data_IF_707758984108
#
_entry.id   IF_707758984108
#
_cell.length_a   1.000
_cell.length_b   1.000
_cell.length_c   1.000
_cell.angle_alpha   90.00
_cell.angle_beta   90.00
_cell.angle_gamma   90.00
#
_symmetry.space_group_name_H-M   'P 1'
#
loop_
_entity.id
_entity.type
_entity.pdbx_description
1 polymer ?
#
# COMPACT_ATOMS: atom_id res chain seq x y z
N UNK A 1 -16.70 0.18 0.83
CA UNK A 1 -15.82 -0.77 0.85
C UNK A 1 -16.65 -2.20 -0.32
N UNK A 2 -15.52 -2.04 -1.63
CA UNK A 2 -15.90 -2.76 -2.45
C UNK A 2 -14.77 -3.93 -2.86
N UNK A 3 -15.18 -5.17 -2.70
CA UNK A 3 -14.55 -6.77 -2.45
C UNK A 3 -14.55 -7.17 -4.06
N UNK A 4 -13.58 -7.39 -4.44
CA UNK A 4 -13.41 -7.82 -6.00
C UNK A 4 -12.84 -9.39 -5.55
N UNK A 5 -13.13 -10.75 -6.10
CA UNK A 5 -11.64 -11.78 -6.22
C UNK A 5 -12.19 -12.10 -7.67
N UNK A 6 -11.06 -12.42 -7.88
CA UNK A 6 -10.73 -13.10 -8.99
C UNK A 6 -9.38 -13.79 -8.81
N UNK A 7 -9.00 -14.80 -10.13
CA UNK A 7 -8.47 -16.00 -9.84
C UNK A 7 -6.70 -15.57 -10.00
N UNK A 8 -6.45 -14.68 -9.45
CA UNK A 8 -4.57 -14.94 -9.55
C UNK A 8 -4.15 -13.41 -9.22
N UNK A 9 -3.27 -13.32 -8.83
CA UNK A 9 -2.07 -11.86 -8.62
C UNK A 9 -1.92 -10.95 -9.93
N UNK A 10 -1.87 -11.67 -11.23
CA UNK A 10 -1.59 -10.81 -12.37
C UNK A 10 -3.44 -9.93 -12.66
N UNK A 11 -4.23 -11.07 -12.72
CA UNK A 11 -5.50 -9.97 -12.71
C UNK A 11 -5.77 -9.33 -11.60
N UNK A 12 -5.29 -8.97 -10.24
CA UNK A 12 -5.36 -8.57 -9.35
C UNK A 12 -4.77 -6.65 -9.77
N UNK A 13 -3.25 -7.29 -10.53
CA UNK A 13 -2.33 -6.20 -11.00
C UNK A 13 -2.99 -5.41 -12.04
N UNK A 14 -3.55 -6.20 -13.05
CA UNK A 14 -4.20 -5.61 -14.17
C UNK A 14 -5.40 -4.47 -13.71
N UNK A 15 -5.78 -4.89 -12.51
CA UNK A 15 -7.63 -3.95 -11.88
C UNK A 15 -7.23 -3.00 -11.25
N UNK A 16 -6.04 -3.08 -10.54
CA UNK A 16 -5.47 -2.05 -10.03
C UNK A 16 -4.70 -0.91 -11.02
N UNK A 17 -3.91 -1.62 -12.02
CA UNK A 17 -3.58 -0.66 -13.12
C UNK A 17 -4.59 0.15 -13.93
N UNK A 18 -5.41 -0.86 -14.25
CA UNK A 18 -6.29 0.10 -14.65
C UNK A 18 -7.01 1.47 -13.98
N UNK A 19 -7.05 1.42 -12.33
CA UNK A 19 -8.15 2.40 -11.77
C UNK A 19 -6.23 3.79 -11.65
N UNK A 20 -5.28 3.14 -11.86
CA UNK A 20 -4.43 3.83 -11.64
C UNK A 20 -4.20 5.01 -13.32
N UNK A 21 -4.41 3.86 -14.12
CA UNK A 21 -4.36 4.41 -15.44
C UNK A 21 -4.95 5.27 -15.97
N UNK A 22 -6.59 5.42 -15.27
CA UNK A 22 -7.70 6.28 -15.39
C UNK A 22 -7.42 7.27 -14.85
N UNK A 23 -6.36 7.37 -13.59
CA UNK A 23 -6.60 8.54 -12.62
C UNK A 23 -5.45 9.25 -13.18
N UNK A 24 -4.23 8.90 -13.84
CA UNK A 24 -3.29 9.26 -14.56
C UNK A 24 -3.83 10.22 -15.87
N UNK A 25 -4.14 9.47 -16.32
CA UNK A 25 -5.01 10.17 -17.78
C UNK A 25 -5.69 11.31 -17.40
N UNK A 26 -6.86 11.18 -16.29
CA UNK A 26 -7.55 12.28 -15.94
C UNK A 26 -7.23 13.43 -14.88
N UNK A 27 -5.97 12.80 -14.44
CA UNK A 27 -5.29 14.00 -13.28
C UNK A 27 -3.95 13.83 -13.56
N UNK A 28 -2.50 14.17 -14.77
CA UNK A 28 -1.55 14.32 -15.04
C UNK A 28 -0.93 14.58 -13.52
N UNK A 29 -0.86 15.23 -13.01
CA UNK A 29 -0.27 15.72 -11.64
C UNK A 29 -0.95 14.58 -10.08
N UNK A 30 -1.62 13.42 -10.77
CA UNK A 30 -1.71 12.43 -9.55
C UNK A 30 -0.70 12.20 -8.33
N UNK A 31 -1.23 12.29 -7.89
CA UNK A 31 -0.43 11.62 -6.26
C UNK A 31 -0.77 10.48 -6.06
N UNK A 32 0.06 9.57 -5.93
CA UNK A 32 0.09 8.17 -5.98
C UNK A 32 1.03 7.24 -4.27
N UNK A 33 0.24 6.95 -3.75
CA UNK A 33 0.46 5.97 -2.57
C UNK A 33 1.72 4.77 -2.58
N UNK A 34 2.65 4.80 -2.15
CA UNK A 34 3.12 3.84 -2.94
C UNK A 34 4.02 2.41 -1.71
N UNK A 35 3.57 1.42 -1.96
CA UNK A 35 3.99 0.21 -1.00
C UNK A 35 4.92 -0.73 -1.56
N UNK A 36 5.32 -1.55 -0.66
CA UNK A 36 6.79 -2.32 -1.38
C UNK A 36 6.03 -3.28 -0.64
N UNK A 37 6.90 -4.44 -0.79
CA UNK A 37 6.69 -6.07 -0.55
C UNK A 37 5.95 -6.69 -1.98
N UNK A 38 5.34 -7.89 -1.62
CA UNK A 38 5.35 -8.66 -2.97
C UNK A 38 3.49 -8.32 -3.66
N UNK A 39 2.90 -7.69 -2.82
CA UNK A 39 1.34 -7.28 -3.34
C UNK A 39 1.41 -6.04 -4.48
N UNK A 40 1.93 -5.27 -4.57
CA UNK A 40 1.81 -4.17 -5.44
C UNK A 40 3.00 -4.66 -6.52
N UNK A 41 4.24 -5.75 -6.51
CA UNK A 41 4.58 -6.07 -7.86
C UNK A 41 4.04 -5.97 -8.71
N UNK A 42 2.50 -6.84 -9.16
CA UNK A 42 1.77 -7.40 -10.27
C UNK A 42 0.78 -5.98 -10.82
N UNK A 43 1.12 -4.55 -9.81
CA UNK A 43 0.29 -3.95 -10.45
C UNK A 43 1.93 -2.95 -11.08
N UNK A 44 2.95 -2.89 -10.37
CA UNK A 44 3.91 -2.00 -10.86
C UNK A 44 4.73 -2.53 -12.09
N UNK A 45 4.35 -4.26 -12.68
CA UNK A 45 4.98 -4.69 -13.68
C UNK A 45 3.85 -3.98 -14.89
N UNK A 46 2.54 -4.09 -14.45
CA UNK A 46 1.43 -3.83 -15.38
C UNK A 46 1.75 -2.47 -15.85
N UNK A 47 2.03 -0.98 -15.02
CA UNK A 47 2.18 -0.03 -15.29
C UNK A 47 3.15 0.22 -16.19
N UNK A 48 4.39 -0.43 -15.54
CA UNK A 48 5.20 -0.57 -16.67
C UNK A 48 5.42 -0.77 -17.78
N UNK A 49 4.39 -2.00 -18.35
CA UNK A 49 4.04 -2.12 -19.64
C UNK A 49 3.51 -1.21 -20.13
N UNK A 50 3.05 -0.54 -19.66
CA UNK A 50 1.23 0.31 -20.05
C UNK A 50 2.39 1.55 -20.46
N UNK A 51 2.86 1.77 -19.60
CA UNK A 51 4.31 3.06 -19.76
C UNK A 51 4.76 2.91 -21.32
N UNK A 52 5.58 1.38 -21.27
CA UNK A 52 5.90 1.38 -22.86
C UNK A 52 4.85 1.44 -24.30
N UNK A 53 3.55 1.73 -23.42
CA UNK A 53 2.78 1.88 -24.58
C UNK A 53 2.17 2.93 -24.38
N UNK A 54 3.16 4.30 -24.04
CA UNK A 54 2.77 5.63 -24.06
C UNK A 54 1.70 5.76 -22.50
N UNK A 55 1.56 5.16 -21.53
CA UNK A 55 1.23 5.72 -20.47
C UNK A 55 2.19 7.05 -20.04
N UNK A 56 1.75 8.38 -19.56
CA UNK A 56 2.69 8.50 -19.15
C UNK A 56 2.79 9.66 -17.46
N UNK A 57 3.71 9.34 -16.57
CA UNK A 57 3.58 9.52 -15.53
C UNK A 57 4.60 10.62 -14.86
N UNK A 58 5.28 11.25 -16.28
CA UNK A 58 6.08 12.52 -16.00
C UNK A 58 5.71 13.56 -14.91
N UNK A 59 4.44 13.74 -14.73
CA UNK A 59 3.46 14.85 -14.02
C UNK A 59 3.67 14.37 -12.80
N UNK A 60 3.29 12.88 -12.30
CA UNK A 60 2.75 12.54 -11.12
C UNK A 60 3.46 12.39 -10.34
N UNK A 61 3.12 12.01 -8.71
CA UNK A 61 4.03 12.16 -7.81
C UNK A 61 3.86 10.62 -6.77
N UNK A 62 5.25 10.38 -6.13
CA UNK A 62 4.82 9.18 -5.48
C UNK A 62 5.17 9.24 -3.96
N UNK A 63 4.35 8.68 -3.07
CA UNK A 63 5.01 8.90 -1.66
C UNK A 63 5.04 7.69 -1.20
N UNK A 64 5.50 7.00 -0.68
CA UNK A 64 5.98 6.10 0.25
C UNK A 64 5.24 5.77 1.36
N UNK A 65 4.85 4.02 1.79
CA UNK A 65 4.27 4.22 2.73
C UNK A 65 4.73 4.13 4.01
N UNK A 66 6.27 3.96 3.51
CA UNK A 66 6.93 3.61 5.17
C UNK A 66 8.25 3.82 4.45
N UNK A 67 9.41 3.77 5.62
CA UNK A 67 10.89 3.33 5.51
C UNK A 67 11.61 3.05 6.93
N UNK A 68 12.84 2.01 6.60
CA UNK A 68 13.37 1.78 7.83
C UNK A 68 14.26 2.93 8.09
N UNK A 69 14.36 3.12 9.41
CA UNK A 69 15.36 3.81 10.23
C UNK A 69 16.74 3.28 10.64
N UNK A 70 17.34 4.39 10.01
CA UNK A 70 19.26 3.72 10.55
C UNK A 70 19.45 3.36 9.33
N UNK A 71 18.96 2.91 7.99
CA UNK A 71 19.64 2.20 6.80
C UNK A 71 20.55 3.11 6.09
N UNK A 72 21.85 3.47 5.83
CA UNK A 72 22.47 4.26 5.02
C UNK A 72 21.57 4.53 4.05
N UNK A 73 21.66 6.13 2.52
CA UNK A 73 21.84 6.30 1.83
C UNK A 73 21.78 5.41 0.58
N UNK A 74 20.97 4.61 -0.06
CA UNK A 74 20.95 3.72 -1.60
C UNK A 74 21.71 2.55 -1.13
N UNK A 75 21.01 2.42 0.48
CA UNK A 75 20.76 0.77 1.05
C UNK A 75 19.99 -0.10 0.15
N UNK A 76 20.14 -1.04 -0.89
CA UNK A 76 19.42 -1.66 -1.53
C UNK A 76 18.12 -2.11 -1.30
N UNK A 77 17.96 -2.45 0.29
CA UNK A 77 16.62 -2.64 1.00
C UNK A 77 16.08 -1.11 1.72
N UNK A 78 16.77 -0.17 1.74
CA UNK A 78 15.37 1.01 1.91
C UNK A 78 14.29 0.91 0.82
N UNK A 79 13.31 0.93 1.58
CA UNK A 79 11.98 0.88 0.64
C UNK A 79 12.06 1.96 0.00
N UNK A 80 12.65 2.94 -0.09
CA UNK A 80 13.24 4.47 -1.59
C UNK A 80 13.62 3.27 -2.52
N UNK A 81 14.49 2.26 -2.54
CA UNK A 81 15.36 1.90 -3.07
C UNK A 81 14.60 1.02 -4.13
N UNK A 82 13.55 0.11 -3.02
CA UNK A 82 13.20 -1.22 -3.43
C UNK A 82 12.03 -0.17 -4.56
N UNK A 83 11.23 0.94 -3.89
CA UNK A 83 10.48 1.34 -5.18
C UNK A 83 10.75 1.94 -6.09
N UNK A 84 12.06 2.29 -6.34
CA UNK A 84 12.66 2.76 -7.63
C UNK A 84 13.04 1.94 -8.33
N UNK A 85 13.99 0.67 -7.98
CA UNK A 85 13.81 -0.91 -8.62
C UNK A 85 12.77 -1.02 -9.29
N UNK A 86 11.67 -1.60 -8.48
CA UNK A 86 10.53 -2.26 -8.85
C UNK A 86 9.39 -1.15 -9.63
N UNK A 87 9.47 0.03 -9.65
CA UNK A 87 8.55 0.84 -10.12
C UNK A 87 8.98 2.41 -11.10
N UNK A 88 9.53 3.44 -9.65
CA UNK A 88 9.59 5.14 -10.81
C UNK A 88 10.95 4.57 -11.33
N UNK A 89 11.68 4.03 -11.73
CA UNK A 89 13.04 3.58 -12.52
C UNK A 89 12.85 2.98 -14.01
N UNK A 90 11.32 2.38 -14.04
CA UNK A 90 10.41 1.31 -14.83
C UNK A 90 9.88 2.45 -15.76
N UNK A 91 9.63 3.61 -14.72
CA UNK A 91 7.98 4.99 -15.98
C UNK A 91 9.00 6.02 -15.79
N UNK A 92 8.73 7.26 -16.11
CA UNK A 92 8.72 8.54 -16.35
C UNK A 92 8.61 9.31 -15.42
N UNK A 93 8.24 8.61 -13.83
CA UNK A 93 8.34 9.85 -12.70
C UNK A 93 9.29 10.07 -12.31
N UNK A 94 9.66 12.14 -12.30
CA UNK A 94 10.85 12.37 -12.11
C UNK A 94 11.15 12.45 -10.79
N UNK A 95 12.78 11.75 -10.24
CA UNK A 95 12.79 11.34 -8.78
C UNK A 95 12.45 12.01 -7.69
N UNK A 96 12.67 13.49 -8.40
CA UNK A 96 12.22 14.61 -7.37
C UNK A 96 11.03 14.63 -6.68
N UNK A 97 10.14 13.92 -7.87
CA UNK A 97 8.59 13.62 -7.18
C UNK A 97 8.38 12.44 -6.77
N UNK A 98 9.28 11.46 -6.46
CA UNK A 98 8.94 10.82 -5.57
C UNK A 98 9.36 10.82 -3.71
N UNK A 99 8.41 10.55 -3.34
CA UNK A 99 8.66 11.35 -1.45
C UNK A 99 8.79 10.17 -0.44
N UNK A 100 9.94 9.99 0.19
CA UNK A 100 9.37 9.14 1.63
C UNK A 100 9.56 9.66 2.78
N UNK A 101 9.12 8.92 4.12
CA UNK A 101 10.01 9.24 5.03
C UNK A 101 11.38 9.54 5.26
N UNK A 102 11.87 9.97 6.00
CA UNK A 102 13.41 10.36 5.94
C UNK A 102 13.93 9.71 7.48
N UNK A 103 14.42 8.15 7.11
CA UNK A 103 14.44 7.20 7.87
C UNK A 103 16.21 7.09 8.47
N UNK A 104 17.12 8.48 7.97
CA UNK A 104 18.24 8.89 8.45
C UNK A 104 18.13 10.11 9.21
N UNK A 105 17.37 10.82 9.48
CA UNK A 105 17.12 12.21 9.92
C UNK A 105 17.52 11.96 11.73
N UNK A 106 18.04 12.78 12.04
CA UNK A 106 18.51 13.27 13.54
C UNK A 106 17.38 13.25 14.17
N UNK A 107 16.16 13.95 14.09
CA UNK A 107 14.93 14.63 14.37
C UNK A 107 14.20 13.93 13.97
N UNK A 108 13.68 12.23 14.15
CA UNK A 108 12.74 12.01 13.53
C UNK A 108 11.33 12.18 13.91
N UNK A 109 10.59 13.11 15.04
CA UNK A 109 10.01 13.49 14.86
C UNK A 109 9.30 14.57 14.03
N UNK A 110 10.23 15.70 13.69
CA UNK A 110 10.28 16.72 12.55
C UNK A 110 10.34 16.23 11.06
N UNK A 111 11.06 14.72 11.11
CA UNK A 111 11.24 14.41 9.93
C UNK A 111 9.65 13.26 9.30
N UNK A 112 9.09 12.81 10.64
CA UNK A 112 7.75 13.01 10.33
C UNK A 112 6.06 13.94 9.79
N UNK A 113 6.89 14.60 10.81
CA UNK A 113 5.90 16.07 10.71
C UNK A 113 5.77 16.92 9.13
N UNK A 114 7.33 17.03 8.83
CA UNK A 114 7.62 17.48 7.40
C UNK A 114 7.39 16.47 6.35
N UNK A 115 7.23 14.78 6.36
CA UNK A 115 6.71 14.04 5.50
C UNK A 115 5.12 14.46 5.36
N UNK A 116 4.29 14.36 6.70
CA UNK A 116 2.55 14.79 6.88
C UNK A 116 2.20 15.90 5.44
N UNK A 117 3.61 17.19 6.20
CA UNK A 117 3.52 18.20 5.26
C UNK A 117 3.65 18.26 4.17
N UNK A 118 4.69 17.42 3.05
CA UNK A 118 5.03 17.71 2.12
C UNK A 118 3.73 16.64 1.04
N UNK A 119 3.14 15.87 1.93
CA UNK A 119 1.60 14.83 1.75
C UNK A 119 0.70 16.12 1.35
N UNK A 120 0.29 17.03 2.52
CA UNK A 120 -0.65 18.24 2.44
C UNK A 120 -0.22 18.44 1.65
N UNK A 121 0.91 19.45 1.08
CA UNK A 121 1.22 20.08 -0.05
C UNK A 121 1.41 19.86 -1.52
N UNK A 122 0.99 18.41 -1.78
CA UNK A 122 0.88 17.77 -2.66
C UNK A 122 -0.76 17.50 -3.22
N UNK A 123 -0.95 18.19 -2.66
CA UNK A 123 -2.55 18.15 -2.20
C UNK A 123 -3.46 16.69 -1.62
N UNK A 124 -2.80 15.67 -1.16
CA UNK A 124 -3.02 14.78 -0.65
C UNK A 124 -3.22 13.72 -1.69
N UNK A 125 -2.97 12.35 -1.17
CA UNK A 125 -2.95 10.52 -1.65
C UNK A 125 -4.01 10.93 -2.78
N UNK A 126 -4.12 10.43 -4.16
CA UNK A 126 -5.57 10.45 -5.07
C UNK A 126 -5.31 8.60 -4.81
N UNK A 127 -4.69 7.91 -4.77
CA UNK A 127 -4.50 6.81 -4.75
C UNK A 127 -3.91 6.13 -3.82
N UNK A 128 -4.21 5.15 -3.03
CA UNK A 128 -2.75 4.71 -2.15
C UNK A 128 -3.28 3.37 -2.26
N UNK A 129 -1.62 2.11 -2.43
CA UNK A 129 -1.84 0.94 -2.82
C UNK A 129 -1.45 0.55 -1.47
N UNK A 130 -1.99 -0.45 -1.09
CA UNK A 130 -1.74 -1.39 0.31
C UNK A 130 -1.30 -2.67 -0.23
N UNK A 131 -0.87 -3.49 0.35
CA UNK A 131 -0.93 -4.58 1.05
C UNK A 131 -1.47 -4.97 2.93
N UNK A 132 -1.67 -6.01 3.11
CA UNK A 132 -2.18 -6.86 4.11
C UNK A 132 -1.28 -7.79 5.32
N UNK A 133 -0.69 -7.78 6.59
CA UNK A 133 -0.01 -8.38 7.20
C UNK A 133 -1.08 -9.72 7.61
N UNK A 134 -0.41 -10.49 7.83
CA UNK A 134 -1.38 -11.78 8.74
C UNK A 134 -2.07 -11.56 9.75
N UNK A 135 -1.65 -10.95 10.28
CA UNK A 135 -2.47 -10.33 11.28
C UNK A 135 -3.54 -9.09 10.95
N UNK A 136 -3.56 -8.57 10.39
CA UNK A 136 -4.09 -7.53 9.82
C UNK A 136 -3.79 -6.06 10.21
N UNK A 137 -2.38 -6.24 9.65
CA UNK A 137 -1.47 -4.78 9.57
C UNK A 137 -1.52 -4.23 8.39
N UNK A 138 -1.55 -2.93 8.27
CA UNK A 138 -1.52 -2.25 6.92
C UNK A 138 -0.27 -1.19 6.87
N UNK A 139 0.60 -0.93 6.05
CA UNK A 139 1.86 -0.04 6.67
C UNK A 139 2.67 -1.11 7.87
N UNK A 140 3.18 0.18 8.41
CA UNK A 140 3.87 -0.76 10.45
C UNK A 140 2.58 -0.61 11.26
N UNK A 141 1.83 -0.53 10.44
CA UNK A 141 0.80 -0.13 12.07
C UNK A 141 0.09 -1.46 12.40
N UNK A 142 0.93 -1.91 13.19
CA UNK A 142 0.51 -3.13 13.85
C UNK A 142 -0.67 -3.16 14.96
N UNK A 143 -1.41 -4.51 15.42
CA UNK A 143 -2.68 -4.40 16.10
C UNK A 143 -2.17 -3.64 17.43
N UNK A 144 -3.12 -2.21 17.80
CA UNK A 144 -3.13 -1.98 18.89
C UNK A 144 -3.09 -0.19 18.41
N UNK A 145 -2.47 -0.27 16.47
CA UNK A 145 -2.07 0.65 16.42
C UNK A 145 -3.56 2.04 16.50
N UNK A 146 -3.00 3.00 16.86
CA UNK A 146 -4.65 3.97 16.79
C UNK A 146 -4.98 4.67 15.58
N UNK A 147 -6.78 4.33 15.24
CA UNK A 147 -6.59 4.85 13.78
C UNK A 147 -6.71 6.33 13.38
N UNK A 148 -6.53 7.15 14.37
CA UNK A 148 -6.18 8.49 14.12
C UNK A 148 -5.00 8.89 14.20
N UNK A 149 -3.55 7.88 14.03
CA UNK A 149 -2.19 7.69 14.09
C UNK A 149 -2.23 8.30 12.72
N UNK A 150 -0.98 9.15 12.78
CA UNK A 150 0.00 10.24 11.83
C UNK A 150 0.90 9.67 11.50
N UNK A 151 1.60 9.69 10.90
CA UNK A 151 3.16 9.47 9.88
C UNK A 151 4.27 9.22 11.80
N UNK A 152 4.95 8.04 12.33
CA UNK A 152 5.76 8.39 12.83
C UNK A 152 6.65 6.93 12.99
N UNK A 153 7.09 7.02 13.98
CA UNK A 153 8.26 5.96 14.27
C UNK A 153 7.48 4.47 14.91
N UNK A 154 7.67 3.44 14.62
CA UNK A 154 6.91 2.09 15.39
C UNK A 154 8.41 1.16 15.23
N UNK A 155 8.36 0.51 16.58
CA UNK A 155 9.49 -0.58 16.40
C UNK A 155 8.71 -1.91 16.12
N UNK A 156 9.62 -2.97 14.81
CA UNK A 156 9.13 -3.75 14.58
C UNK A 156 9.12 -4.89 15.61
N UNK A 157 8.15 -6.15 15.65
CA UNK A 157 8.21 -7.55 15.94
C UNK A 157 8.80 -8.03 15.37
N UNK A 158 9.34 -8.95 16.33
CA UNK A 158 10.76 -10.12 16.04
C UNK A 158 10.12 -11.09 14.72
N UNK A 159 8.62 -11.24 14.91
CA UNK A 159 7.99 -11.74 13.85
C UNK A 159 8.12 -11.25 12.44
N UNK A 160 7.81 -10.00 12.24
CA UNK A 160 7.99 -8.92 11.16
C UNK A 160 9.77 -8.92 10.80
N UNK A 161 10.15 -9.17 11.68
CA UNK A 161 11.90 -8.70 11.36
C UNK A 161 12.44 -10.11 10.99
N UNK A 162 11.78 -11.13 11.46
CA UNK A 162 12.24 -12.46 11.08
C UNK A 162 11.57 -12.39 9.21
N UNK A 163 10.28 -12.12 8.85
CA UNK A 163 9.74 -12.46 7.68
C UNK A 163 10.62 -11.28 7.07
N UNK A 164 11.23 -10.21 7.25
CA UNK A 164 11.94 -9.50 6.15
C UNK A 164 13.36 -10.17 6.57
N UNK A 165 14.01 -10.75 7.26
CA UNK A 165 14.88 -11.03 7.32
C UNK A 165 15.79 -11.94 5.87
N UNK A 166 14.75 -12.41 4.94
CA UNK A 166 15.25 -12.46 3.89
C UNK A 166 15.64 -11.77 2.60
N UNK A 167 15.57 -10.43 3.15
CA UNK A 167 15.95 -9.47 1.99
C UNK A 167 17.49 -8.70 2.86
N UNK A 168 17.70 -9.65 3.70
CA UNK A 168 19.16 -8.98 4.56
C UNK A 168 20.00 -9.98 4.88
N UNK A 169 21.09 -9.84 4.59
CA UNK A 169 22.13 -10.82 4.88
C UNK A 169 22.20 -11.52 6.29
N UNK A 170 21.52 -11.25 7.44
CA UNK A 170 21.42 -11.43 8.58
C UNK A 170 19.91 -10.89 9.59
N UNK A 171 19.21 -12.05 10.38
CA UNK A 171 18.38 -10.93 11.31
C UNK A 171 19.15 -9.97 12.00
N UNK A 172 20.30 -9.72 12.02
CA UNK A 172 21.23 -8.93 13.06
C UNK A 172 20.97 -7.53 12.37
N UNK A 173 21.04 -7.45 10.76
CA UNK A 173 21.02 -6.63 9.76
C UNK A 173 19.53 -5.72 9.57
N UNK A 174 18.67 -6.53 10.09
CA UNK A 174 17.22 -6.13 9.96
C UNK A 174 17.06 -5.22 10.71
N UNK A 175 16.80 -3.76 10.29
CA UNK A 175 16.28 -2.24 11.58
C UNK A 175 15.44 -3.01 12.49
N UNK A 176 15.15 -2.43 13.64
CA UNK A 176 14.51 -2.59 14.81
C UNK A 176 13.12 -1.41 14.38
N UNK A 177 13.42 -0.63 13.68
CA UNK A 177 12.45 0.65 13.84
C UNK A 177 11.95 0.91 12.45
N UNK A 178 10.89 1.28 11.70
CA UNK A 178 10.26 1.92 10.57
C UNK A 178 9.65 3.16 10.94
N UNK A 179 9.55 4.19 10.07
CA UNK A 179 8.97 5.13 10.42
C UNK A 179 7.49 4.78 9.05
N UNK A 180 6.51 4.84 9.64
CA UNK A 180 5.08 4.60 8.31
C UNK A 180 3.89 5.65 8.85
N UNK A 181 3.63 5.77 7.75
CA UNK A 181 1.93 6.37 7.71
C UNK A 181 1.17 5.89 8.78
N UNK A 182 0.74 6.50 9.42
CA UNK A 182 -0.81 6.16 10.64
C UNK A 182 -1.39 5.79 9.31
N UNK A 183 -2.72 5.53 10.25
CA UNK A 183 -4.13 4.83 10.01
C UNK A 183 -4.52 5.94 8.96
N UNK A 184 -4.78 7.39 10.33
CA UNK A 184 -5.85 8.30 10.10
C UNK A 184 -4.74 9.21 8.57
N UNK A 185 -3.53 8.63 8.44
CA UNK A 185 -2.70 9.27 7.24
C UNK A 185 -3.26 8.87 6.16
N UNK A 186 -3.17 7.28 6.28
CA UNK A 186 -3.83 6.28 5.12
C UNK A 186 -5.23 6.43 4.98
N UNK A 187 -6.20 6.85 5.64
CA UNK A 187 -7.28 7.22 5.20
C UNK A 187 -7.98 8.31 4.93
N UNK A 188 -7.14 9.23 5.29
CA UNK A 188 -6.91 10.58 4.15
C UNK A 188 -7.26 10.74 2.63
N UNK A 189 -6.37 9.34 1.97
CA UNK A 189 -6.18 9.09 0.66
C UNK A 189 -7.51 9.39 0.35
N UNK A 190 -7.73 9.85 -1.32
CA UNK A 190 -9.31 9.63 -1.73
C UNK A 190 -9.73 8.47 -2.20
N UNK A 191 -9.02 7.36 -2.93
CA UNK A 191 -9.53 5.78 -3.19
C UNK A 191 -7.80 5.22 -2.09
N UNK A 192 -8.33 3.99 -1.93
CA UNK A 192 -7.40 2.99 -1.45
C UNK A 192 -7.85 2.15 -1.90
N UNK A 193 -6.88 1.23 -2.47
CA UNK A 193 -6.53 -0.40 -3.16
C UNK A 193 -5.62 -1.31 -2.25
N UNK A 194 -6.14 -2.16 -1.67
CA UNK A 194 -5.85 -3.14 -1.36
C UNK A 194 -5.64 -4.74 -1.96
N UNK A 195 -4.91 -4.89 -1.44
CA UNK A 195 -4.35 -6.81 -2.53
C UNK A 195 -3.68 -7.20 -1.59
N UNK A 196 -4.47 -8.47 -1.58
CA UNK A 196 -4.02 -9.49 -0.63
C UNK A 196 -4.29 -10.90 -1.33
N UNK A 197 -3.42 -11.71 -2.00
CA UNK A 197 -3.19 -12.82 -2.23
C UNK A 197 -2.45 -14.84 -1.54
N UNK A 198 -2.98 -15.70 -1.51
CA UNK A 198 -2.51 -16.40 -0.80
C UNK A 198 -3.44 -16.80 0.29
N UNK A 199 -3.62 -17.62 0.94
CA UNK A 199 -4.20 -18.74 2.03
C UNK A 199 -3.90 -18.49 3.30
N UNK A 200 -2.59 -17.80 3.43
CA UNK A 200 -2.21 -17.23 4.72
C UNK A 200 -2.68 -15.84 4.75
N UNK A 201 -3.19 -15.35 3.79
CA UNK A 201 -4.25 -13.92 4.23
C UNK A 201 -5.65 -14.28 4.66
N UNK A 202 -6.03 -15.52 4.30
CA UNK A 202 -7.20 -15.66 4.56
C UNK A 202 -8.12 -15.08 5.73
N UNK A 203 -7.29 -15.53 6.91
CA UNK A 203 -7.61 -15.59 8.60
C UNK A 203 -7.83 -13.19 8.75
N UNK A 204 -7.00 -12.93 8.18
CA UNK A 204 -6.82 -11.53 8.29
C UNK A 204 -7.81 -10.68 6.85
N UNK A 205 -7.90 -11.55 6.16
CA UNK A 205 -8.73 -10.78 5.09
C UNK A 205 -10.41 -10.98 5.68
N UNK A 206 -10.80 -12.25 6.31
CA UNK A 206 -11.89 -12.64 6.67
C UNK A 206 -12.38 -11.39 7.98
N UNK A 207 -11.17 -11.32 8.88
CA UNK A 207 -11.01 -10.36 9.73
C UNK A 207 -11.19 -8.89 9.64
N UNK A 208 -10.92 -8.27 8.63
CA UNK A 208 -11.16 -6.91 8.32
C UNK A 208 -12.17 -6.50 7.63
N UNK A 209 -12.80 -7.56 6.77
CA UNK A 209 -14.07 -7.95 5.80
C UNK A 209 -15.06 -7.74 6.58
N UNK A 210 -14.88 -8.77 7.46
CA UNK A 210 -16.23 -9.18 7.92
C UNK A 210 -16.44 -9.19 9.00
N UNK A 211 -15.38 -8.88 10.12
CA UNK A 211 -15.27 -9.12 11.39
C UNK A 211 -15.36 -7.44 11.51
N UNK A 212 -15.56 -6.96 13.26
CA UNK A 212 -15.62 -6.11 13.60
C UNK A 212 -14.61 -4.60 13.64
N UNK A 213 -15.12 -3.25 13.51
CA UNK A 213 -13.85 -2.25 13.27
C UNK A 213 -13.14 -2.52 14.67
N UNK A 214 -11.73 -2.54 14.57
CA UNK A 214 -11.04 -3.29 15.87
C UNK A 214 -9.49 -2.60 15.94
N UNK A 215 -8.85 -2.07 16.60
CA UNK A 215 -7.72 -1.87 16.44
C UNK A 215 -6.33 -3.13 16.51
N UNK A 216 -7.42 -4.28 17.14
CA UNK A 216 -6.36 -5.41 16.98
C UNK A 216 -6.68 -5.96 15.41
N UNK A 217 -6.89 -5.23 14.62
CA UNK A 217 -7.37 -6.04 13.18
C UNK A 217 -7.03 -4.39 12.33
N UNK A 218 -6.12 -3.79 12.55
CA UNK A 218 -5.75 -2.57 11.55
C UNK A 218 -6.26 -2.00 10.74
N UNK A 219 -6.33 -3.63 9.52
CA UNK A 219 -7.03 -2.96 8.20
C UNK A 219 -8.43 -3.01 8.49
N UNK A 220 -9.48 -3.51 9.57
CA UNK A 220 -11.16 -2.96 9.49
C UNK A 220 -11.21 -1.69 9.72
N UNK A 221 -10.20 -0.33 9.74
CA UNK A 221 -10.47 0.37 9.60
C UNK A 221 -10.79 0.90 8.24
N UNK A 222 -10.87 0.44 7.37
CA UNK A 222 -11.06 0.42 5.60
C UNK A 222 -12.64 0.45 5.67
N UNK A 223 -13.25 -0.47 6.62
CA UNK A 223 -14.81 -0.20 5.98
C UNK A 223 -15.71 0.68 6.48
N UNK A 224 -14.45 2.04 6.75
CA UNK A 224 -15.18 3.62 6.84
C UNK A 224 -14.57 4.00 5.93
N UNK A 225 -13.74 3.59 5.60
CA UNK A 225 -13.43 4.41 3.79
C UNK A 225 -14.52 4.53 2.73
N UNK A 226 -14.70 6.09 2.16
CA UNK A 226 -15.47 6.09 1.63
C UNK A 226 -15.56 5.82 0.05
N UNK A 227 -14.16 5.50 0.27
CA UNK A 227 -13.66 4.72 -1.40
C UNK A 227 -12.37 3.80 -1.42
N UNK A 228 -12.67 2.50 -0.54
CA UNK A 228 -11.75 1.17 -0.52
C UNK A 228 -12.02 0.28 -1.45
N UNK A 229 -11.37 0.08 -2.19
CA UNK A 229 -11.55 -1.49 -2.96
C UNK A 229 -10.31 -2.31 -2.56
N UNK A 230 -10.32 -3.56 -2.25
CA UNK A 230 -10.03 -4.98 -1.41
C UNK A 230 -9.94 -5.92 -2.69
N UNK A 231 -8.92 -6.25 -3.40
CA UNK A 231 -8.95 -7.50 -4.54
C UNK A 231 -7.92 -8.42 -3.77
N UNK A 232 -8.73 -9.64 -4.39
CA UNK A 232 -8.17 -10.69 -3.13
C UNK A 232 -8.43 -12.19 -4.33
N UNK A 233 -7.18 -12.97 -4.51
CA UNK A 233 -7.15 -13.98 -4.86
C UNK A 233 -8.26 -15.15 -4.26
N UNK A 234 -8.79 -15.71 -4.82
CA UNK A 234 -9.52 -17.03 -4.02
C UNK A 234 -9.03 -17.35 -3.08
N UNK A 235 -7.73 -17.31 -2.97
CA UNK A 235 -6.81 -17.96 -1.65
C UNK A 235 -7.49 -17.91 -0.54
N UNK A 236 -6.93 -16.06 -0.80
CA UNK A 236 -7.10 -14.92 0.16
C UNK A 236 -8.13 -15.03 0.88
N UNK A 237 -9.38 -15.39 0.07
CA UNK A 237 -10.74 -14.95 0.12
C UNK A 237 -11.44 -16.24 0.56
N UNK A 238 -10.75 -17.14 0.45
CA UNK A 238 -11.25 -18.27 1.29
C UNK A 238 -11.61 -18.71 2.80
N UNK A 239 -11.74 -17.82 3.45
CA UNK A 239 -12.46 -17.46 4.67
C UNK A 239 -13.51 -16.87 4.90
N UNK A 240 -13.91 -15.98 4.24
CA UNK A 240 -15.22 -14.87 3.92
C UNK A 240 -15.94 -16.14 3.67
N UNK A 241 -16.99 -15.54 4.48
CA UNK A 241 -18.73 -15.92 4.79
C UNK A 241 -19.41 -15.45 3.40
N UNK A 242 -19.10 -14.14 3.16
CA UNK A 242 -20.34 -13.54 2.25
C UNK A 242 -19.32 -13.49 0.38
N UNK A 243 -18.36 -14.61 0.58
CA UNK A 243 -17.36 -14.56 -0.50
C UNK A 243 -18.33 -14.61 -2.54
N UNK A 244 -19.80 -15.31 -2.27
CA UNK A 244 -20.61 -15.24 -3.09
C UNK A 244 -21.57 -14.16 -3.51
N UNK A 245 -22.13 -13.34 -2.17
CA UNK A 245 -22.31 -11.96 -2.40
C UNK A 245 -21.48 -10.93 -2.99
N UNK A 246 -19.95 -11.02 -2.68
CA UNK A 246 -19.03 -10.17 -3.07
C UNK A 246 -19.12 -10.22 -4.59
N UNK A 247 -18.92 -11.29 -5.25
CA UNK A 247 -18.73 -11.70 -6.64
C UNK A 247 -19.99 -11.51 -7.29
N UNK A 248 -21.09 -11.48 -6.57
CA UNK A 248 -22.30 -11.18 -7.03
C UNK A 248 -22.65 -9.61 -7.23
N UNK A 249 -22.40 -9.04 -6.34
CA UNK A 249 -22.23 -7.36 -6.61
C UNK A 249 -21.22 -7.01 -7.73
N UNK A 250 -19.87 -7.50 -7.61
CA UNK A 250 -18.85 -7.41 -8.61
C UNK A 250 -19.20 -7.38 -10.24
N UNK A 251 -20.03 -8.50 -10.30
CA UNK A 251 -20.43 -9.23 -11.73
C UNK A 251 -21.77 -8.14 -12.21
N UNK A 252 -22.59 -7.75 -11.47
CA UNK A 252 -23.41 -7.08 -11.55
C UNK A 252 -23.62 -5.82 -11.41
N UNK A 253 -22.32 -5.10 -11.46
CA UNK A 253 -21.77 -3.42 -11.32
C UNK A 253 -22.54 -2.71 -12.41
N UNK A 254 -22.51 -1.78 -12.14
CA UNK A 254 -23.13 -0.77 -13.27
C UNK A 254 -21.94 -0.60 -14.05
N UNK A 255 -22.07 -0.58 -15.78
CA UNK A 255 -20.62 -0.21 -15.91
C UNK A 255 -19.57 1.39 -16.06
N UNK A 256 -20.60 2.11 -15.68
CA UNK A 256 -20.33 3.57 -15.46
C UNK A 256 -19.59 3.61 -14.05
N UNK A 257 -19.57 2.54 -13.09
CA UNK A 257 -19.15 2.64 -11.82
C UNK A 257 -17.92 2.54 -11.98
N UNK A 258 -16.58 2.21 -12.40
CA UNK A 258 -15.36 1.66 -12.26
C UNK A 258 -14.94 1.44 -10.96
N UNK A 259 -13.69 0.90 -10.71
CA UNK A 259 -13.14 1.02 -9.58
C UNK A 259 -13.52 2.95 -8.54
#
# INVERSE_FOLDING_TARGET
MEIVILGGSRQLGKLAADAIEKLVRRKPGAVLGLATGSSPLPVYDELAARHQEGLDFSSASGFALDEYVGLPAGHPESYREVIRREFTHRVNIAPDNVHGPDGTAQDIPAACDAYEHAIAAAGGVDLQLLGVGTDGHIGFNEPGSSFASRTRIKSLIEQTRRDNARFFDSLADVPHHVLTQGLGTIMAARHVILLATGAQKAKAVRDFVEGPVAAICPASILQFHPHATILLDEAAASALKLADFYRHTYENKPGWQGL
#
